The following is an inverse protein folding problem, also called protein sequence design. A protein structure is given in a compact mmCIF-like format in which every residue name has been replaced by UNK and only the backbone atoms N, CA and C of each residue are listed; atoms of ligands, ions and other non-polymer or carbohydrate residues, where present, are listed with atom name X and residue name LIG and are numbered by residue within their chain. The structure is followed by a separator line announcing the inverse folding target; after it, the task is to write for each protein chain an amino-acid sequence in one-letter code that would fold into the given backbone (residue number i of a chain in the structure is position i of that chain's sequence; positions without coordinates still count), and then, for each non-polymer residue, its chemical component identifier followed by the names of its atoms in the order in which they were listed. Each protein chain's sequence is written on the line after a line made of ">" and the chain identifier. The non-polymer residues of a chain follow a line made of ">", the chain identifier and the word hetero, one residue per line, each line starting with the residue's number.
data_IF_224890597432
#
_entry.id   IF_224890597432
#
_cell.length_a   1.000
_cell.length_b   1.000
_cell.length_c   1.000
_cell.angle_alpha   90.00
_cell.angle_beta   90.00
_cell.angle_gamma   90.00
#
_symmetry.space_group_name_H-M   'P 1'
#
loop_
_entity.id
_entity.type
_entity.pdbx_description
1 polymer ?
#
# COMPACT_ATOMS: atom_id res chain seq x y z
N UNK A 1 -47.01 -78.58 -11.15
CA UNK A 1 -46.81 -78.45 -10.21
C UNK A 1 -46.09 -77.59 -9.31
N UNK A 2 -46.88 -77.02 -8.58
CA UNK A 2 -46.44 -75.53 -8.34
C UNK A 2 -45.81 -75.18 -7.07
N UNK A 3 -44.82 -74.62 -6.69
CA UNK A 3 -44.22 -73.79 -6.04
C UNK A 3 -45.21 -73.11 -5.21
N UNK A 4 -44.47 -73.50 -3.80
CA UNK A 4 -45.40 -72.47 -2.56
C UNK A 4 -43.84 -71.40 -1.99
N UNK A 5 -43.83 -70.75 -1.70
CA UNK A 5 -42.90 -70.22 -1.08
C UNK A 5 -42.97 -70.36 0.73
N UNK A 6 -42.36 -70.28 1.66
CA UNK A 6 -42.46 -70.12 2.62
C UNK A 6 -42.03 -68.66 3.06
N UNK A 7 -42.76 -67.96 3.95
CA UNK A 7 -42.78 -66.78 4.79
C UNK A 7 -41.76 -66.72 5.70
N UNK A 8 -40.78 -65.91 5.47
CA UNK A 8 -39.65 -65.34 6.33
C UNK A 8 -40.09 -64.52 7.72
N UNK A 9 -40.64 -65.32 8.77
CA UNK A 9 -40.91 -65.04 10.03
C UNK A 9 -39.18 -64.03 10.98
N UNK A 10 -39.09 -62.86 10.20
CA UNK A 10 -38.22 -62.15 10.79
C UNK A 10 -38.93 -60.94 12.07
N UNK A 11 -39.71 -61.30 12.61
CA UNK A 11 -40.78 -60.69 13.23
C UNK A 11 -40.53 -60.86 14.92
N UNK A 12 -40.62 -61.93 15.34
CA UNK A 12 -40.42 -62.23 16.25
C UNK A 12 -39.33 -62.44 17.21
N UNK A 13 -38.08 -62.62 16.34
CA UNK A 13 -36.78 -62.97 17.07
C UNK A 13 -35.93 -61.39 17.39
N UNK A 14 -36.63 -60.11 17.11
CA UNK A 14 -36.59 -58.99 16.98
C UNK A 14 -36.95 -58.53 18.65
N UNK A 15 -38.33 -58.64 18.78
CA UNK A 15 -38.77 -58.75 19.89
C UNK A 15 -38.33 -59.25 21.10
N UNK A 16 -38.02 -60.57 21.38
CA UNK A 16 -37.35 -61.38 22.29
C UNK A 16 -35.98 -60.44 22.81
N UNK A 17 -35.52 -59.85 21.83
CA UNK A 17 -34.18 -59.66 21.97
C UNK A 17 -34.37 -58.59 22.72
N UNK A 18 -35.04 -57.52 22.12
CA UNK A 18 -35.76 -56.21 22.69
C UNK A 18 -35.69 -56.52 24.08
N UNK A 19 -36.74 -57.33 24.60
CA UNK A 19 -37.32 -57.44 25.87
C UNK A 19 -35.89 -58.15 27.17
N UNK A 20 -34.83 -58.95 26.47
CA UNK A 20 -34.04 -59.38 27.36
C UNK A 20 -33.13 -58.06 27.69
N UNK A 21 -32.84 -57.23 26.29
CA UNK A 21 -31.74 -56.19 26.69
C UNK A 21 -32.42 -55.15 27.70
N UNK A 22 -33.59 -55.16 27.77
CA UNK A 22 -34.39 -54.29 28.57
C UNK A 22 -34.30 -54.62 29.99
N UNK A 23 -34.26 -55.96 30.08
CA UNK A 23 -34.28 -56.87 31.61
C UNK A 23 -32.69 -56.27 32.17
N UNK A 24 -31.96 -56.76 31.41
CA UNK A 24 -30.77 -56.42 31.55
C UNK A 24 -29.61 -54.80 31.94
N UNK A 25 -30.65 -54.10 31.35
CA UNK A 25 -30.35 -52.04 31.44
C UNK A 25 -30.94 -51.99 32.56
N UNK A 26 -31.77 -52.81 33.29
CA UNK A 26 -32.79 -52.07 34.44
C UNK A 26 -31.82 -52.74 35.82
N UNK A 27 -31.18 -53.72 35.54
CA UNK A 27 -30.13 -54.41 36.59
C UNK A 27 -28.80 -54.04 36.73
N UNK A 28 -28.28 -53.06 35.61
CA UNK A 28 -27.23 -52.44 35.75
C UNK A 28 -27.36 -51.48 34.77
N UNK A 29 -27.53 -50.59 35.03
CA UNK A 29 -27.38 -49.22 34.44
C UNK A 29 -26.31 -48.24 33.56
N UNK A 30 -25.05 -48.88 34.42
CA UNK A 30 -23.59 -48.64 33.54
C UNK A 30 -23.09 -49.58 32.51
N UNK A 31 -24.14 -50.43 32.11
CA UNK A 31 -24.06 -51.16 31.05
C UNK A 31 -24.39 -50.29 29.37
N UNK A 32 -25.38 -49.44 30.14
CA UNK A 32 -25.51 -48.64 28.49
C UNK A 32 -25.33 -47.54 29.23
N UNK A 33 -25.36 -47.12 30.11
CA UNK A 33 -24.47 -45.48 30.31
C UNK A 33 -23.26 -45.54 30.01
N UNK A 34 -22.50 -46.49 30.50
CA UNK A 34 -20.48 -46.14 30.17
C UNK A 34 -19.88 -46.10 28.38
N UNK A 35 -20.53 -46.80 27.65
CA UNK A 35 -20.39 -47.06 26.09
C UNK A 35 -21.48 -45.64 25.23
N UNK A 36 -22.18 -44.94 26.22
CA UNK A 36 -23.27 -44.08 25.71
C UNK A 36 -21.86 -42.30 26.36
N UNK A 37 -21.57 -42.63 27.01
CA UNK A 37 -20.65 -41.91 27.74
C UNK A 37 -19.21 -41.62 26.67
N UNK A 38 -18.98 -42.90 26.35
CA UNK A 38 -17.57 -43.08 25.68
C UNK A 38 -18.07 -42.23 24.51
N UNK A 39 -19.15 -42.93 23.78
CA UNK A 39 -19.41 -42.47 22.61
C UNK A 39 -19.33 -40.83 22.42
N UNK A 40 -20.49 -40.50 23.56
CA UNK A 40 -20.26 -38.53 23.76
C UNK A 40 -19.48 -38.13 24.00
N UNK A 41 -18.15 -38.58 24.61
CA UNK A 41 -17.02 -38.65 24.38
C UNK A 41 -15.92 -38.00 23.04
N UNK A 42 -16.17 -39.24 22.73
CA UNK A 42 -15.65 -39.37 21.22
C UNK A 42 -16.05 -38.37 19.94
N UNK A 43 -17.76 -37.89 19.78
CA UNK A 43 -18.03 -37.04 19.14
C UNK A 43 -17.80 -35.81 19.72
N UNK A 44 -17.22 -35.74 20.93
CA UNK A 44 -16.97 -34.25 21.71
C UNK A 44 -15.86 -33.95 21.39
N UNK A 45 -14.65 -34.79 21.06
CA UNK A 45 -13.51 -34.81 20.93
C UNK A 45 -13.49 -34.67 19.70
N UNK A 46 -14.16 -35.33 18.48
CA UNK A 46 -13.97 -34.98 17.31
C UNK A 46 -14.72 -33.42 16.63
N UNK A 47 -15.58 -32.96 17.44
CA UNK A 47 -16.28 -31.59 16.67
C UNK A 47 -15.46 -30.57 17.53
N UNK A 48 -14.53 -31.12 18.44
CA UNK A 48 -13.35 -29.84 19.14
C UNK A 48 -12.06 -30.27 18.08
N UNK A 49 -11.72 -31.01 17.84
CA UNK A 49 -10.90 -31.32 17.00
C UNK A 49 -10.91 -30.79 15.59
N UNK A 50 -12.06 -30.79 14.85
CA UNK A 50 -12.62 -30.09 13.54
C UNK A 50 -12.36 -28.37 13.90
N UNK A 51 -12.95 -27.95 15.07
CA UNK A 51 -12.94 -26.66 15.23
C UNK A 51 -11.68 -26.15 15.89
N UNK A 52 -10.76 -27.01 16.24
CA UNK A 52 -9.71 -26.31 16.88
C UNK A 52 -8.85 -26.20 15.52
N UNK A 53 -8.38 -27.63 14.42
CA UNK A 53 -8.50 -27.27 13.27
C UNK A 53 -8.48 -26.11 12.56
N UNK A 54 -9.74 -26.29 12.56
CA UNK A 54 -10.41 -24.55 11.54
C UNK A 54 -9.42 -23.64 12.15
N UNK A 55 -9.34 -23.15 13.45
CA UNK A 55 -8.62 -22.35 13.97
C UNK A 55 -7.42 -22.06 13.35
N UNK A 56 -6.59 -23.13 13.44
CA UNK A 56 -5.06 -23.53 13.31
C UNK A 56 -4.97 -22.93 12.01
N UNK A 57 -6.27 -23.57 11.24
CA UNK A 57 -5.63 -23.34 9.36
C UNK A 57 -5.99 -21.87 9.33
N UNK A 58 -6.82 -21.24 9.92
CA UNK A 58 -7.35 -19.51 9.76
C UNK A 58 -6.14 -19.14 10.21
N UNK A 59 -5.36 -19.68 11.66
CA UNK A 59 -4.16 -18.63 12.21
C UNK A 59 -3.21 -18.71 11.25
N UNK A 60 -2.88 -19.84 11.12
CA UNK A 60 -1.72 -20.14 9.42
C UNK A 60 -2.23 -19.32 8.47
N UNK A 61 -3.09 -19.09 7.60
CA UNK A 61 -3.84 -18.39 6.74
C UNK A 61 -3.25 -16.77 6.82
N UNK A 62 -3.88 -16.20 8.24
CA UNK A 62 -3.17 -14.97 8.59
C UNK A 62 -2.17 -14.56 8.32
N UNK A 63 -0.91 -16.07 9.14
CA UNK A 63 0.32 -15.85 9.03
C UNK A 63 0.75 -15.30 7.84
N UNK A 64 0.41 -16.42 6.71
CA UNK A 64 0.43 -16.43 5.44
C UNK A 64 0.19 -14.73 4.34
N UNK A 65 -0.65 -14.34 4.76
CA UNK A 65 -1.23 -13.26 4.25
C UNK A 65 -0.50 -11.96 4.85
N UNK A 66 -0.20 -11.76 6.26
CA UNK A 66 0.64 -10.89 6.45
C UNK A 66 2.29 -10.98 6.08
N UNK A 67 2.77 -11.87 5.80
CA UNK A 67 4.05 -12.47 5.01
C UNK A 67 4.03 -12.05 3.61
N UNK A 68 2.80 -12.34 2.88
CA UNK A 68 2.73 -11.71 1.81
C UNK A 68 2.76 -10.17 1.47
N UNK A 69 1.48 -9.33 2.59
CA UNK A 69 1.31 -8.09 2.88
C UNK A 69 3.01 -7.05 3.23
N UNK A 70 3.91 -8.29 3.91
CA UNK A 70 5.13 -7.43 4.34
C UNK A 70 5.96 -7.17 3.17
N UNK A 71 6.08 -8.67 2.44
CA UNK A 71 7.43 -8.65 1.07
C UNK A 71 6.38 -7.61 0.07
N UNK A 72 4.88 -7.12 -0.02
CA UNK A 72 4.81 -5.81 -1.13
C UNK A 72 5.46 -4.66 -0.37
N UNK A 73 5.05 -4.61 0.26
CA UNK A 73 5.08 -3.30 1.47
C UNK A 73 6.82 -2.81 1.58
N UNK A 74 7.44 -3.98 1.50
CA UNK A 74 8.71 -3.60 1.79
C UNK A 74 9.45 -3.28 0.51
N UNK A 75 9.09 -4.24 -0.23
CA UNK A 75 9.24 -4.28 -1.92
C UNK A 75 8.78 -2.43 -2.81
N UNK A 76 7.84 -1.77 -2.13
CA UNK A 76 7.19 -0.56 -2.28
C UNK A 76 8.52 0.67 -1.92
N UNK A 77 8.51 0.08 -0.31
CA UNK A 77 9.32 1.07 0.12
C UNK A 77 10.83 1.37 -0.39
N UNK A 78 11.17 0.19 -0.67
CA UNK A 78 12.55 0.15 -1.38
C UNK A 78 12.54 0.85 -2.30
N UNK A 79 11.67 0.47 -3.50
CA UNK A 79 11.13 1.38 -4.27
C UNK A 79 11.74 3.18 -3.90
N UNK A 80 10.86 3.58 -3.23
CA UNK A 80 10.53 4.99 -2.75
C UNK A 80 12.59 5.10 -1.74
N UNK A 81 13.22 4.24 -1.10
CA UNK A 81 14.09 4.72 -0.92
C UNK A 81 15.42 4.98 -1.97
N UNK A 82 15.30 4.23 -3.35
CA UNK A 82 16.17 4.05 -3.85
C UNK A 82 15.71 5.21 -4.90
N UNK A 83 14.35 5.45 -5.29
CA UNK A 83 13.86 6.92 -6.44
C UNK A 83 14.24 8.53 -5.25
N UNK A 84 14.47 8.18 -4.38
CA UNK A 84 14.89 9.93 -3.48
C UNK A 84 16.46 9.44 -4.13
N UNK A 85 17.26 9.16 -4.47
CA UNK A 85 18.80 9.60 -5.07
C UNK A 85 18.68 10.83 -5.80
N UNK A 86 18.33 10.26 -7.19
CA UNK A 86 18.28 10.82 -7.89
C UNK A 86 17.75 12.74 -7.95
N UNK A 87 16.48 12.82 -6.76
CA UNK A 87 15.71 13.86 -6.53
C UNK A 87 16.68 14.46 -5.33
N UNK A 88 17.40 14.23 -4.18
CA UNK A 88 18.43 14.86 -3.56
C UNK A 88 19.49 15.35 -4.69
N UNK A 89 19.86 14.40 -5.71
CA UNK A 89 21.17 14.87 -6.35
C UNK A 89 20.87 16.11 -6.89
N UNK A 90 19.82 16.27 -7.27
CA UNK A 90 19.08 17.19 -7.91
C UNK A 90 18.88 18.71 -7.17
N UNK A 91 18.20 18.36 -5.95
CA UNK A 91 18.37 19.47 -4.76
C UNK A 91 19.52 19.71 -4.88
N UNK A 92 20.71 19.27 -4.40
CA UNK A 92 21.85 19.53 -3.93
C UNK A 92 22.48 20.67 -4.91
N UNK A 93 22.68 20.26 -6.20
CA UNK A 93 22.65 20.67 -7.64
C UNK A 93 22.67 21.90 -7.61
N UNK A 94 20.76 22.21 -7.41
CA UNK A 94 20.18 23.36 -7.39
C UNK A 94 20.93 24.28 -6.09
N UNK A 95 21.27 23.69 -5.23
CA UNK A 95 21.88 24.78 -3.89
C UNK A 95 23.33 24.84 -4.04
N UNK A 96 23.98 24.57 -5.04
CA UNK A 96 25.32 24.61 -5.75
C UNK A 96 25.15 25.69 -6.31
N UNK A 97 24.30 25.67 -7.68
CA UNK A 97 23.68 26.41 -8.51
C UNK A 97 22.22 27.11 -8.26
N UNK A 98 22.28 27.99 -7.57
CA UNK A 98 20.43 28.34 -7.06
C UNK A 98 19.74 29.31 -8.50
N UNK A 99 20.72 29.87 -9.21
CA UNK A 99 19.76 30.86 -10.30
C UNK A 99 19.56 30.23 -11.48
N UNK A 100 17.96 30.51 -11.35
CA UNK A 100 17.05 30.05 -12.25
C UNK A 100 17.20 29.70 -13.72
N UNK A 101 18.03 31.05 -14.31
CA UNK A 101 18.38 30.77 -15.84
C UNK A 101 19.34 29.46 -15.56
N UNK A 102 20.68 29.32 -15.31
CA UNK A 102 21.49 29.23 -15.17
C UNK A 102 20.93 27.00 -14.91
N UNK A 103 19.99 27.07 -14.04
CA UNK A 103 19.84 25.83 -13.51
C UNK A 103 18.37 25.37 -14.98
N UNK A 104 17.89 25.85 -15.57
CA UNK A 104 16.67 25.48 -16.71
C UNK A 104 17.96 25.24 -17.64
N UNK A 105 19.02 26.30 -18.29
CA UNK A 105 19.66 26.03 -19.22
C UNK A 105 20.44 24.67 -19.47
N UNK A 106 20.60 24.59 -17.79
CA UNK A 106 21.40 23.03 -18.02
C UNK A 106 20.84 21.84 -17.87
N UNK A 107 19.34 21.96 -17.23
CA UNK A 107 18.01 20.80 -17.17
C UNK A 107 18.64 19.94 -17.81
N UNK A 108 18.63 19.82 -19.05
CA UNK A 108 18.44 19.06 -20.30
C UNK A 108 20.10 18.29 -20.49
N UNK A 109 21.33 18.89 -20.16
CA UNK A 109 22.30 18.54 -19.50
C UNK A 109 22.63 17.25 -18.17
N UNK A 110 22.01 17.70 -17.26
CA UNK A 110 22.40 16.78 -16.52
C UNK A 110 21.38 15.86 -16.08
N UNK A 111 19.81 16.34 -16.09
CA UNK A 111 19.09 15.53 -15.83
C UNK A 111 19.06 13.96 -16.46
N UNK A 112 19.15 13.87 -17.46
CA UNK A 112 19.38 12.36 -18.29
C UNK A 112 20.18 12.01 -17.08
N UNK A 113 21.37 12.18 -16.91
CA UNK A 113 21.89 11.64 -16.19
C UNK A 113 21.71 10.62 -14.53
N UNK A 114 21.15 11.71 -13.92
CA UNK A 114 20.21 11.44 -12.44
C UNK A 114 19.11 10.60 -12.84
N UNK A 115 18.40 10.84 -13.54
CA UNK A 115 17.50 10.21 -14.76
C UNK A 115 17.65 9.14 -14.67
N UNK A 116 18.99 8.59 -15.37
CA UNK A 116 19.72 6.90 -15.38
C UNK A 116 20.17 5.90 -14.51
N UNK A 117 19.73 6.84 -13.07
CA UNK A 117 20.24 6.52 -11.79
C UNK A 117 18.17 5.92 -11.29
N UNK A 118 17.46 6.16 -11.68
CA UNK A 118 16.60 5.16 -11.51
C UNK A 118 16.12 4.13 -11.66
N UNK A 119 16.39 2.92 -10.79
CA UNK A 119 16.24 1.70 -11.74
C UNK A 119 15.10 1.60 -12.64
N UNK A 120 14.99 0.51 -13.86
CA UNK A 120 14.11 0.78 -14.86
C UNK A 120 14.47 1.34 -15.49
N UNK A 121 14.42 1.01 -16.86
CA UNK A 121 14.74 1.42 -17.93
C UNK A 121 13.71 1.76 -18.95
N UNK A 122 12.61 1.04 -18.26
CA UNK A 122 11.04 1.02 -18.57
C UNK A 122 10.07 2.23 -18.29
N UNK A 123 10.71 3.07 -17.55
CA UNK A 123 9.69 3.92 -16.47
C UNK A 123 9.63 5.39 -17.35
N UNK A 124 10.24 5.44 -18.33
CA UNK A 124 9.77 6.42 -19.13
C UNK A 124 9.06 6.79 -19.86
N UNK A 125 8.63 4.97 -19.96
CA UNK A 125 7.58 4.62 -21.17
C UNK A 125 6.09 4.80 -20.05
N UNK A 126 6.14 3.98 -18.76
CA UNK A 126 5.48 3.97 -18.04
C UNK A 126 4.75 5.29 -16.85
N UNK A 127 5.20 6.35 -17.81
CA UNK A 127 4.56 8.11 -17.04
C UNK A 127 5.33 8.81 -15.73
N UNK A 128 6.41 7.84 -15.30
CA UNK A 128 7.35 8.30 -14.14
C UNK A 128 8.02 9.77 -14.93
N UNK A 129 8.15 10.89 -14.29
CA UNK A 129 8.99 12.15 -14.77
C UNK A 129 9.70 12.66 -13.23
N UNK A 130 10.83 13.05 -13.64
CA UNK A 130 11.41 14.25 -12.39
C UNK A 130 11.30 15.90 -13.40
N UNK A 131 10.55 16.15 -12.35
CA UNK A 131 9.92 17.73 -12.03
C UNK A 131 11.11 18.48 -11.50
N UNK A 132 10.75 19.63 -12.11
CA UNK A 132 11.71 20.96 -11.12
C UNK A 132 10.81 21.77 -10.57
N UNK A 133 10.39 22.39 -9.41
CA UNK A 133 9.18 23.32 -9.10
C UNK A 133 9.95 24.25 -8.30
N UNK A 134 10.64 25.73 -9.06
CA UNK A 134 10.71 26.68 -8.59
C UNK A 134 9.75 27.75 -7.95
N UNK A 135 9.88 27.83 -6.45
CA UNK A 135 8.46 28.64 -5.77
C UNK A 135 7.48 28.07 -5.97
N UNK A 136 7.04 26.18 -6.31
CA UNK A 136 6.19 25.64 -6.32
C UNK A 136 5.31 25.52 -7.24
N UNK A 137 5.93 26.25 -8.97
CA UNK A 137 5.49 26.12 -9.84
C UNK A 137 6.10 24.79 -10.87
N UNK A 138 5.93 24.22 -11.51
CA UNK A 138 6.63 22.96 -12.23
C UNK A 138 6.76 23.88 -13.96
N UNK A 139 8.26 23.98 -13.98
CA UNK A 139 8.88 24.55 -14.89
C UNK A 139 9.94 23.38 -15.82
N UNK A 140 9.90 22.61 -15.01
CA UNK A 140 10.92 21.71 -15.96
C UNK A 140 10.66 20.21 -15.60
N UNK A 141 10.40 19.01 -16.72
CA UNK A 141 10.19 17.87 -16.73
C UNK A 141 11.11 17.15 -17.70
N UNK A 142 11.18 15.94 -17.38
CA UNK A 142 11.52 15.01 -18.22
C UNK A 142 11.69 13.87 -17.32
N UNK A 143 10.98 12.86 -18.53
CA UNK A 143 11.50 12.95 -19.96
C UNK A 143 10.48 13.74 -20.63
N UNK A 144 10.93 14.74 -21.83
CA UNK A 144 10.06 15.59 -22.31
C UNK A 144 9.12 14.01 -23.18
N UNK A 145 7.30 14.41 -22.82
CA UNK A 145 6.62 13.44 -23.20
C UNK A 145 5.12 14.40 -23.39
N UNK A 146 4.18 14.09 -24.11
CA UNK A 146 3.01 14.48 -24.01
C UNK A 146 2.08 14.46 -23.05
N UNK A 147 2.08 13.11 -22.52
CA UNK A 147 1.45 13.48 -20.73
C UNK A 147 2.62 14.08 -19.57
N UNK A 148 3.77 13.94 -19.79
CA UNK A 148 4.56 14.55 -19.06
C UNK A 148 4.46 16.29 -19.06
N UNK A 149 4.21 16.91 -20.05
CA UNK A 149 3.98 18.03 -20.47
C UNK A 149 2.78 18.63 -20.02
N UNK A 150 1.72 17.33 -19.48
CA UNK A 150 0.58 17.77 -19.24
C UNK A 150 0.61 18.83 -17.45
N UNK A 151 1.57 18.59 -16.85
CA UNK A 151 1.75 18.97 -15.45
C UNK A 151 2.84 20.32 -15.28
N UNK A 152 3.54 20.58 -16.57
CA UNK A 152 3.73 22.07 -16.93
C UNK A 152 3.02 23.01 -16.43
N UNK A 153 3.62 24.20 -15.92
CA UNK A 153 3.03 25.44 -15.46
C UNK A 153 2.04 25.16 -13.65
N UNK A 154 1.70 23.88 -13.65
CA UNK A 154 1.12 23.91 -12.19
C UNK A 154 1.84 24.82 -11.35
N UNK A 155 1.15 24.75 -10.12
CA UNK A 155 1.50 25.23 -8.93
C UNK A 155 0.96 24.11 -8.39
N UNK A 156 2.27 23.40 -7.44
CA UNK A 156 2.25 22.25 -6.54
C UNK A 156 3.03 22.85 -5.32
N UNK A 157 2.37 22.96 -4.44
CA UNK A 157 3.06 22.91 -2.96
C UNK A 157 3.51 22.17 -2.32
N UNK A 158 2.37 20.78 -2.60
CA UNK A 158 2.84 19.72 -1.55
C UNK A 158 2.93 18.56 -2.51
N UNK A 159 3.71 17.86 -3.68
CA UNK A 159 3.25 17.16 -4.52
C UNK A 159 3.02 15.60 -3.33
N UNK A 160 1.89 15.36 -3.23
CA UNK A 160 1.37 13.74 -3.01
C UNK A 160 1.34 12.93 -3.73
N UNK A 161 0.31 11.78 -4.19
CA UNK A 161 -0.37 10.83 -4.56
C UNK A 161 -0.76 11.79 -5.41
N UNK A 162 -1.25 11.71 -6.68
CA UNK A 162 -1.71 12.55 -7.65
C UNK A 162 -2.16 11.82 -9.29
N UNK A 163 -3.01 12.20 -9.98
CA UNK A 163 -3.52 11.38 -11.12
C UNK A 163 -3.23 12.50 -12.11
N UNK A 164 -2.38 12.06 -13.03
CA UNK A 164 -1.91 12.75 -14.33
C UNK A 164 -2.76 12.49 -15.75
N UNK A 165 -3.21 12.95 -16.56
CA UNK A 165 -3.46 11.84 -17.90
C UNK A 165 -4.05 10.56 -17.77
N UNK A 166 -4.76 10.00 -16.49
CA UNK A 166 -5.25 9.05 -15.90
C UNK A 166 -4.41 7.89 -15.44
N UNK A 167 -3.29 8.32 -15.80
CA UNK A 167 -2.20 7.57 -14.76
C UNK A 167 -2.09 7.79 -13.41
N UNK A 168 -1.76 6.23 -12.11
CA UNK A 168 -1.67 7.07 -11.00
C UNK A 168 -0.65 7.24 -10.50
N UNK A 169 -0.33 8.80 -10.33
CA UNK A 169 1.36 8.97 -9.57
C UNK A 169 1.73 8.81 -8.38
N UNK A 170 2.64 8.47 -8.04
CA UNK A 170 3.29 9.00 -6.50
C UNK A 170 4.55 9.57 -7.07
N UNK A 171 4.58 10.77 -6.00
CA UNK A 171 5.84 11.95 -5.94
C UNK A 171 6.17 11.60 -4.94
N UNK A 172 7.26 11.47 -5.25
CA UNK A 172 8.79 11.50 -4.04
C UNK A 172 9.57 13.11 -4.39
N UNK A 173 9.42 13.28 -3.00
CA UNK A 173 9.95 15.15 -3.39
C UNK A 173 10.74 15.14 -1.88
N UNK A 174 11.68 16.17 -2.64
CA UNK A 174 12.36 16.79 -1.78
C UNK A 174 12.20 18.37 -1.70
N UNK A 175 12.56 19.13 -0.87
CA UNK A 175 12.32 20.53 -0.41
C UNK A 175 14.12 21.05 -0.66
N UNK A 176 13.91 22.23 -1.27
CA UNK A 176 15.16 22.33 -1.68
C UNK A 176 15.36 24.10 -0.73
N UNK A 177 15.90 23.82 0.13
CA UNK A 177 16.42 24.88 1.33
C UNK A 177 17.53 25.50 1.11
N UNK A 178 17.55 26.59 0.74
CA UNK A 178 19.17 27.62 0.48
C UNK A 178 19.11 28.06 2.45
N UNK A 179 20.36 28.20 2.52
CA UNK A 179 20.93 28.61 3.81
C UNK A 179 22.04 29.87 3.51
N UNK A 180 21.94 30.91 4.54
CA UNK A 180 22.80 32.01 4.48
C UNK A 180 22.39 33.04 3.45
N UNK A 181 21.09 33.04 3.03
CA UNK A 181 20.23 33.77 2.40
C UNK A 181 19.67 34.91 2.53
N UNK A 182 19.12 36.19 1.87
CA UNK A 182 18.32 37.19 2.41
C UNK A 182 16.99 36.97 1.96
N UNK A 183 16.08 37.77 2.92
CA UNK A 183 14.63 37.64 2.77
C UNK A 183 14.24 37.74 1.32
N UNK A 184 14.89 38.95 0.68
CA UNK A 184 14.53 39.24 -0.65
C UNK A 184 15.02 38.65 -1.62
N UNK A 185 15.90 37.72 -1.93
CA UNK A 185 16.72 36.84 -2.53
C UNK A 185 15.42 36.12 -3.41
N UNK A 186 15.77 36.06 -5.01
CA UNK A 186 14.40 35.32 -5.54
C UNK A 186 15.28 34.66 -6.16
N UNK A 187 17.22 34.28 -6.53
CA UNK A 187 17.23 33.69 -8.08
C UNK A 187 17.09 33.84 -9.06
N UNK A 188 16.72 35.25 -9.35
CA UNK A 188 15.99 34.83 -10.73
C UNK A 188 14.83 34.20 -10.99
N UNK A 189 14.18 33.92 -10.28
CA UNK A 189 12.52 32.73 -10.75
C UNK A 189 11.36 33.90 -10.96
N UNK A 190 11.22 33.93 -12.00
CA UNK A 190 10.00 35.11 -12.53
C UNK A 190 8.96 35.51 -11.93
N UNK A 191 8.23 34.73 -11.13
CA UNK A 191 7.38 34.45 -10.21
C UNK A 191 7.56 34.30 -8.63
N UNK A 192 8.96 34.35 -8.71
CA UNK A 192 9.73 34.23 -7.04
C UNK A 192 8.68 35.16 -6.04
N UNK A 193 8.75 36.57 -6.75
CA UNK A 193 8.35 37.38 -5.48
C UNK A 193 6.79 37.27 -5.37
N UNK A 194 5.90 36.80 -5.99
CA UNK A 194 4.36 36.79 -5.91
C UNK A 194 4.30 35.77 -4.78
N UNK A 195 4.63 34.61 -5.03
CA UNK A 195 4.72 33.03 -4.41
C UNK A 195 5.71 32.99 -3.01
N UNK A 196 6.97 33.65 -3.10
CA UNK A 196 7.51 33.54 -1.89
C UNK A 196 7.01 34.29 -0.89
N UNK A 197 6.60 35.50 -1.20
CA UNK A 197 6.15 36.85 -0.41
C UNK A 197 4.82 36.35 0.29
N UNK A 198 4.05 35.33 -0.37
CA UNK A 198 3.26 35.00 0.40
C UNK A 198 3.04 34.16 1.13
N UNK A 199 4.44 33.01 1.46
CA UNK A 199 4.84 31.92 2.40
C UNK A 199 5.63 32.73 3.59
N UNK A 200 5.15 33.10 4.39
CA UNK A 200 6.02 33.51 5.76
C UNK A 200 6.57 32.37 6.50
N UNK A 201 6.51 31.04 6.52
CA UNK A 201 7.10 29.82 6.42
C UNK A 201 8.11 29.62 5.61
N UNK A 202 8.19 30.21 4.74
CA UNK A 202 9.44 29.98 3.74
C UNK A 202 10.63 30.62 3.79
N UNK A 203 10.55 31.39 4.61
CA UNK A 203 12.22 32.03 5.35
C UNK A 203 12.05 31.86 6.86
N UNK A 204 12.88 31.51 7.53
CA UNK A 204 13.47 31.13 8.78
C UNK A 204 14.48 32.68 9.31
N UNK A 205 14.23 33.53 9.47
CA UNK A 205 14.95 34.45 10.13
C UNK A 205 16.22 34.26 10.56
N UNK A 206 15.86 33.17 12.05
CA UNK A 206 16.99 32.88 13.00
C UNK A 206 18.13 31.74 12.23
N UNK A 207 17.87 31.03 11.61
CA UNK A 207 18.78 30.54 10.59
C UNK A 207 19.21 30.78 9.36
N UNK A 208 18.44 31.93 8.78
CA UNK A 208 18.99 32.61 7.62
C UNK A 208 18.87 31.72 6.31
N UNK A 209 17.60 30.68 6.23
CA UNK A 209 17.59 29.20 5.45
C UNK A 209 15.80 30.01 4.98
N UNK A 210 16.23 30.16 3.78
CA UNK A 210 14.57 30.33 2.96
C UNK A 210 14.49 29.35 1.46
N UNK A 211 13.14 29.03 1.48
CA UNK A 211 12.40 27.82 0.44
C UNK A 211 12.75 28.50 -1.02
N UNK A 212 13.36 27.15 -1.81
CA UNK A 212 13.87 27.48 -3.15
C UNK A 212 12.93 27.46 -3.92
N UNK A 213 12.45 25.95 -3.91
CA UNK A 213 11.37 24.96 -4.60
C UNK A 213 11.10 23.80 -4.06
N UNK A 214 10.72 22.63 -5.24
CA UNK A 214 11.08 21.43 -4.70
C UNK A 214 11.62 20.55 -6.24
N UNK A 215 12.20 19.53 -5.93
CA UNK A 215 12.65 18.72 -7.00
C UNK A 215 11.67 17.75 -6.70
N UNK A 216 11.25 16.64 -7.26
CA UNK A 216 10.01 15.73 -7.37
C UNK A 216 10.70 14.68 -8.56
N UNK A 217 10.49 13.56 -8.19
CA UNK A 217 10.24 12.39 -8.83
C UNK A 217 8.72 11.48 -8.61
N UNK A 218 7.95 11.76 -10.44
CA UNK A 218 6.33 11.46 -10.08
C UNK A 218 7.07 10.21 -10.90
N UNK A 219 6.31 8.73 -9.75
CA UNK A 219 6.61 7.83 -10.37
C UNK A 219 5.28 6.93 -10.75
N UNK A 220 5.08 6.07 -11.65
CA UNK A 220 3.56 5.39 -11.85
C UNK A 220 3.72 4.33 -10.76
N UNK A 221 2.51 4.57 -10.25
CA UNK A 221 2.10 3.57 -9.55
C UNK A 221 2.21 1.88 -10.09
N UNK A 222 1.66 1.68 -11.17
CA UNK A 222 1.50 0.30 -11.78
C UNK A 222 2.78 -0.53 -11.48
N UNK A 223 4.09 0.80 -11.77
CA UNK A 223 5.30 0.19 -12.32
C UNK A 223 5.93 0.08 -11.15
N UNK A 224 6.11 0.75 -10.11
CA UNK A 224 6.28 0.38 -8.45
C UNK A 224 5.73 -0.50 -7.86
N UNK A 225 4.72 -1.34 -8.14
CA UNK A 225 3.83 -2.17 -8.18
C UNK A 225 4.34 -3.45 -8.99
N UNK A 226 5.34 -3.30 -10.01
CA UNK A 226 5.96 -4.26 -10.63
C UNK A 226 7.34 -5.02 -10.28
N UNK A 227 7.63 -6.04 -10.11
CA UNK A 227 8.97 -6.76 -9.40
C UNK A 227 9.87 -6.42 -11.24
N UNK A 228 11.24 -7.02 -10.65
CA UNK A 228 11.62 -6.59 -11.99
C UNK A 228 11.57 -7.20 -13.83
N UNK A 229 10.31 -8.67 -13.24
CA UNK A 229 10.49 -9.58 -14.29
C UNK A 229 9.09 -9.13 -14.77
N UNK A 230 8.71 -7.62 -14.56
CA UNK A 230 7.41 -7.53 -14.72
C UNK A 230 6.09 -8.06 -14.28
N UNK A 231 6.33 -8.86 -13.15
CA UNK A 231 5.17 -9.32 -12.31
C UNK A 231 4.45 -8.27 -11.44
N UNK A 232 3.07 -8.00 -11.56
CA UNK A 232 2.46 -7.14 -10.38
C UNK A 232 2.67 -8.20 -9.24
N UNK A 233 3.50 -6.83 -7.93
CA UNK A 233 3.85 -7.36 -6.67
C UNK A 233 2.52 -7.71 -6.04
N UNK A 234 1.54 -6.98 -6.19
CA UNK A 234 -0.20 -7.12 -6.28
C UNK A 234 -0.52 -8.47 -6.31
N UNK A 235 0.02 -9.64 -7.41
CA UNK A 235 -0.51 -10.66 -7.38
C UNK A 235 0.21 -11.58 -6.24
N UNK A 236 1.27 -11.27 -5.37
CA UNK A 236 1.44 -11.88 -3.93
C UNK A 236 0.01 -11.89 -3.05
N UNK A 237 -0.83 -11.54 -3.60
CA UNK A 237 -2.28 -11.17 -2.58
C UNK A 237 -3.16 -12.33 -3.36
N UNK A 238 -2.88 -12.61 -4.44
CA UNK A 238 -3.53 -13.21 -5.22
C UNK A 238 -4.73 -14.23 -3.93
N UNK A 239 -6.06 -14.50 -3.97
CA UNK A 239 -6.95 -15.04 -2.74
C UNK A 239 -7.48 -13.88 -1.73
N UNK A 240 -6.85 -12.75 -1.77
CA UNK A 240 -7.28 -11.40 -0.94
C UNK A 240 -7.79 -10.55 -1.09
N UNK A 241 -8.40 -9.98 -0.40
CA UNK A 241 -9.24 -8.53 -0.89
C UNK A 241 -8.00 -7.63 -0.17
N UNK A 242 -7.97 -6.28 -0.80
CA UNK A 242 -6.60 -5.66 -0.75
C UNK A 242 -6.97 -4.38 -0.82
N UNK A 243 -6.79 -3.45 -0.54
CA UNK A 243 -6.85 -2.05 -0.70
C UNK A 243 -5.32 -1.13 -0.27
N UNK A 244 -5.54 -0.50 -1.34
CA UNK A 244 -4.11 0.40 -1.40
C UNK A 244 -4.79 2.09 -1.25
N UNK A 245 -4.50 2.64 -0.04
CA UNK A 245 -5.01 4.11 0.01
C UNK A 245 -3.60 4.73 0.38
N UNK A 246 -4.05 6.61 -0.19
CA UNK A 246 -2.94 7.46 0.33
C UNK A 246 -3.79 8.45 0.61
N UNK A 247 -3.19 9.52 1.48
CA UNK A 247 -3.62 10.78 2.02
C UNK A 247 -3.75 11.62 0.63
N UNK A 248 -4.95 12.25 0.79
CA UNK A 248 -5.28 13.42 -0.43
C UNK A 248 -4.80 14.35 -0.20
N UNK A 249 -4.58 15.27 -1.13
CA UNK A 249 -3.94 16.89 -0.98
C UNK A 249 -5.30 17.80 -0.49
N UNK A 250 -6.03 17.88 0.82
CA UNK A 250 -6.73 18.60 1.35
C UNK A 250 -6.00 19.71 1.99
N UNK A 251 -6.40 20.83 1.64
CA UNK A 251 -6.22 22.23 2.03
C UNK A 251 -5.86 22.15 3.35
N UNK A 252 -5.58 22.66 4.29
CA UNK A 252 -5.14 22.36 5.53
C UNK A 252 -6.06 22.41 6.99
N UNK A 253 -7.26 22.24 6.39
CA UNK A 253 -8.47 22.91 7.33
C UNK A 253 -9.30 21.56 7.86
N UNK A 254 -9.40 20.02 7.12
CA UNK A 254 -9.90 19.13 8.44
C UNK A 254 -9.51 17.62 7.62
N UNK A 255 -10.14 17.19 7.91
CA UNK A 255 -9.92 15.28 8.66
C UNK A 255 -8.60 15.02 7.13
N UNK A 256 -7.52 13.76 7.61
CA UNK A 256 -6.84 13.54 6.44
C UNK A 256 -7.66 12.44 5.86
N UNK A 257 -8.68 12.84 4.87
CA UNK A 257 -8.96 12.11 3.84
C UNK A 257 -8.09 11.24 3.11
N UNK A 258 -8.28 10.00 3.18
CA UNK A 258 -7.46 8.86 2.36
C UNK A 258 -8.12 8.84 0.90
N UNK A 259 -7.53 8.60 -0.08
CA UNK A 259 -8.06 8.07 -1.68
C UNK A 259 -7.47 6.65 -1.76
N UNK A 260 -8.56 5.93 -1.97
CA UNK A 260 -8.05 4.30 -2.61
C UNK A 260 -7.63 4.90 -4.07
N UNK A 261 -6.02 4.27 -3.92
CA UNK A 261 -4.93 4.19 -5.41
C UNK A 261 -5.39 2.96 -6.23
N UNK A 262 -5.49 1.99 -5.24
CA UNK A 262 -5.71 0.64 -6.33
C UNK A 262 -6.70 -0.17 -4.85
N UNK A 263 -7.70 -0.74 -5.67
CA UNK A 263 -8.63 -2.21 -4.67
C UNK A 263 -8.70 -3.21 -5.76
N UNK A 264 -8.80 -4.42 -4.58
CA UNK A 264 -9.25 -5.81 -5.39
C UNK A 264 -10.77 -6.02 -4.93
N UNK A 265 -11.56 -5.20 -4.41
CA UNK A 265 -13.07 -5.45 -3.72
C UNK A 265 -13.58 -4.35 -3.95
N UNK A 266 -14.93 -3.83 -3.90
CA UNK A 266 -15.83 -2.76 -4.13
C UNK A 266 -16.33 -3.33 -2.47
N UNK A 267 -16.21 -3.71 -1.76
CA UNK A 267 -16.80 -4.23 -0.18
C UNK A 267 -15.76 -3.57 0.24
N UNK A 268 -16.51 -2.76 1.71
CA UNK A 268 -16.03 -2.43 2.70
C UNK A 268 -14.69 -3.24 3.39
N UNK A 269 -13.86 -3.00 3.61
CA UNK A 269 -12.83 -3.47 4.65
C UNK A 269 -13.13 -3.19 6.13
N UNK A 270 -13.79 -4.62 6.60
CA UNK A 270 -13.87 -4.77 8.34
C UNK A 270 -12.61 -4.33 9.01
N UNK A 271 -12.94 -4.17 10.35
CA UNK A 271 -11.74 -3.64 11.62
C UNK A 271 -11.09 -4.44 11.80
N UNK A 272 -10.97 -5.75 11.24
CA UNK A 272 -10.07 -7.07 11.67
C UNK A 272 -9.10 -7.20 10.73
N UNK A 273 -9.33 -6.79 9.48
CA UNK A 273 -8.48 -6.69 8.38
C UNK A 273 -7.08 -6.31 8.77
N UNK A 274 -5.89 -6.76 8.14
CA UNK A 274 -4.57 -6.64 8.66
C UNK A 274 -3.92 -5.60 7.50
N UNK A 275 -3.40 -4.48 8.43
CA UNK A 275 -3.32 -2.99 7.67
C UNK A 275 -1.67 -2.60 8.17
N UNK A 276 -1.11 -2.36 7.01
CA UNK A 276 0.57 -1.95 6.97
C UNK A 276 0.50 -0.48 6.46
N UNK A 277 0.86 -0.09 7.08
CA UNK A 277 1.45 1.25 6.99
C UNK A 277 2.83 1.18 5.92
N UNK A 278 2.92 2.07 5.13
CA UNK A 278 4.20 2.29 4.04
C UNK A 278 4.83 3.84 4.17
N UNK A 279 6.04 3.91 4.69
CA UNK A 279 6.43 5.26 4.71
C UNK A 279 7.14 5.50 2.92
N UNK A 280 6.10 6.54 2.84
CA UNK A 280 7.17 6.83 1.21
C UNK A 280 7.79 7.52 1.18
N UNK A 281 8.04 8.85 2.04
CA UNK A 281 9.06 9.73 2.80
C UNK A 281 8.50 10.53 3.99
N UNK A 282 9.82 10.70 4.91
CA UNK A 282 9.78 11.89 5.67
C UNK A 282 10.05 12.81 5.02
N UNK A 283 8.65 14.07 5.40
CA UNK A 283 8.67 15.03 4.97
C UNK A 283 9.76 16.12 6.29
N UNK A 284 10.40 17.02 6.12
CA UNK A 284 11.35 17.81 7.52
C UNK A 284 10.36 18.92 7.66
N UNK A 285 9.55 19.58 6.13
CA UNK A 285 9.32 20.61 5.80
C UNK A 285 8.05 20.89 7.11
N UNK A 286 7.39 19.82 6.99
CA UNK A 286 6.33 19.75 8.19
C UNK A 286 6.71 17.96 8.62
N UNK A 287 6.50 18.25 10.42
CA UNK A 287 6.71 17.30 10.89
C UNK A 287 5.67 16.13 10.39
N UNK A 288 5.45 15.63 9.15
CA UNK A 288 4.14 14.99 8.25
C UNK A 288 4.95 14.00 7.56
N UNK A 289 4.80 12.76 8.05
CA UNK A 289 5.17 11.39 6.62
C UNK A 289 4.16 11.38 6.11
N UNK A 290 4.57 11.10 4.71
CA UNK A 290 3.70 10.77 3.68
C UNK A 290 3.51 9.35 3.88
N UNK A 291 2.57 8.56 4.47
CA UNK A 291 1.59 7.16 4.54
C UNK A 291 1.02 6.69 3.15
N UNK A 292 1.48 5.45 2.74
CA UNK A 292 0.76 4.64 2.08
C UNK A 292 -0.14 3.95 3.12
N UNK A 293 -1.32 3.35 2.87
CA UNK A 293 -2.03 2.59 3.65
C UNK A 293 -2.54 1.59 2.79
N UNK A 294 -2.13 -0.28 3.08
CA UNK A 294 -2.53 -1.19 2.24
C UNK A 294 -3.09 -2.12 3.49
N UNK A 295 -4.07 -2.40 3.21
CA UNK A 295 -5.05 -2.73 4.10
C UNK A 295 -5.51 -4.33 3.04
N UNK A 296 -5.82 -5.85 3.79
CA UNK A 296 -5.72 -6.79 3.28
C UNK A 296 -6.75 -7.37 4.30
N UNK A 297 -7.57 -8.59 3.85
CA UNK A 297 -8.82 -9.21 4.38
C UNK A 297 -8.92 -10.25 3.34
N UNK A 298 -9.05 -11.66 3.96
CA UNK A 298 -9.31 -12.68 3.83
C UNK A 298 -11.23 -12.79 3.16
#
# INVERSE_FOLDING_TARGET
>A
MSLLLKPLTLTQSAGRRLKATATAVRAGPYILAIPLLLFALMVALGIWATIAGAAGDAAAARVAANSQLNVVCASLELTFAQSVVPVRSLANLVQQVPDYDTVIKMWSTWVPTFYSWVRGNELADRGSSLTLMPAGRVTAVYPPSAANNTVMGLDILLPGPFIASGTKLLAVTVPIMMRNVNANETWGIPWGGDLLDKCPECYNNATRTKWWGFAALSLSLDSALEDSAGTKLVSLLDGLHYRLSAPTLASAAEDRAYSTLYESTDKPMASDSLCRDVLVLEDKVRQGQTKCHITAST
#
